data_IF_022364937996
#
_entry.id   IF_022364937996
#
_cell.length_a   1.000
_cell.length_b   1.000
_cell.length_c   1.000
_cell.angle_alpha   90.00
_cell.angle_beta   90.00
_cell.angle_gamma   90.00
#
_symmetry.space_group_name_H-M   'P 1'
#
loop_
_entity.id
_entity.type
_entity.pdbx_description
1 polymer ?
#
# COMPACT_ATOMS: atom_id res chain seq x y z
N UNK A 1 2.99 -20.51 12.21
CA UNK A 1 3.46 -19.19 11.84
C UNK A 1 3.11 -18.70 10.22
N UNK A 2 3.30 -18.01 9.67
CA UNK A 2 2.44 -17.31 8.18
C UNK A 2 3.63 -18.50 7.46
N UNK A 3 2.39 -18.93 6.16
CA UNK A 3 3.12 -19.85 5.38
C UNK A 3 3.32 -18.85 4.50
N UNK A 4 4.62 -18.67 4.19
CA UNK A 4 5.41 -17.88 2.89
C UNK A 4 5.58 -18.96 1.80
N UNK A 5 5.08 -17.92 0.19
CA UNK A 5 5.76 -18.35 -0.57
C UNK A 5 6.67 -17.64 -1.32
N UNK A 6 8.24 -18.36 -1.38
CA UNK A 6 8.74 -17.62 -1.90
C UNK A 6 9.32 -17.29 -3.27
N UNK A 7 9.55 -16.16 -3.51
CA UNK A 7 8.82 -16.19 -5.33
C UNK A 7 9.94 -17.28 -5.86
N UNK A 8 11.29 -16.66 -5.38
CA UNK A 8 12.39 -16.93 -6.31
C UNK A 8 12.51 -19.08 -6.13
N UNK A 9 11.68 -19.56 -5.60
CA UNK A 9 11.56 -20.81 -5.02
C UNK A 9 10.51 -21.83 -6.13
N UNK A 10 9.40 -20.49 -6.49
CA UNK A 10 8.47 -21.18 -7.71
C UNK A 10 8.66 -21.30 -9.09
N UNK A 11 8.29 -22.15 -9.87
CA UNK A 11 8.57 -22.86 -11.02
C UNK A 11 7.88 -22.07 -12.23
N UNK A 12 8.22 -21.77 -12.78
CA UNK A 12 6.85 -21.18 -14.58
C UNK A 12 6.23 -21.72 -14.61
N UNK A 13 6.49 -23.02 -14.76
CA UNK A 13 4.72 -24.32 -15.31
C UNK A 13 3.97 -24.22 -14.19
N UNK A 14 4.04 -23.89 -12.96
CA UNK A 14 3.29 -23.97 -11.89
C UNK A 14 2.39 -22.36 -11.92
N UNK A 15 3.23 -21.36 -12.06
CA UNK A 15 2.68 -20.39 -12.46
C UNK A 15 1.77 -20.01 -13.60
N UNK A 16 2.01 -20.71 -14.52
CA UNK A 16 0.94 -21.18 -15.84
C UNK A 16 -0.05 -21.82 -15.54
N UNK A 17 0.10 -22.84 -14.59
CA UNK A 17 -1.10 -23.86 -13.90
C UNK A 17 -1.79 -22.77 -13.02
N UNK A 18 -1.37 -22.13 -12.14
CA UNK A 18 -2.45 -21.29 -11.24
C UNK A 18 -3.10 -20.62 -12.04
N UNK A 19 -2.44 -19.63 -12.95
CA UNK A 19 -3.14 -18.68 -13.98
C UNK A 19 -4.29 -19.28 -15.01
N UNK A 20 -3.62 -20.56 -15.38
CA UNK A 20 -4.93 -21.29 -16.15
C UNK A 20 -6.19 -21.62 -15.23
N UNK A 21 -6.19 -21.99 -13.99
CA UNK A 21 -7.19 -22.00 -12.78
C UNK A 21 -7.65 -20.82 -12.63
N UNK A 22 -7.34 -19.77 -12.77
CA UNK A 22 -8.04 -18.81 -12.13
C UNK A 22 -8.80 -18.27 -13.02
N UNK A 23 -8.14 -17.86 -14.76
CA UNK A 23 -8.89 -17.58 -15.53
C UNK A 23 -10.77 -18.32 -15.74
N UNK A 24 -10.23 -19.99 -15.65
CA UNK A 24 -11.12 -21.26 -15.40
C UNK A 24 -12.50 -20.67 -14.33
N UNK A 25 -12.37 -20.49 -13.31
CA UNK A 25 -12.63 -19.56 -12.24
C UNK A 25 -13.60 -18.41 -12.64
N UNK A 26 -13.62 -17.35 -13.66
CA UNK A 26 -14.15 -16.15 -14.12
C UNK A 26 -14.31 -15.31 -12.61
N UNK A 27 -14.72 -14.73 -12.87
CA UNK A 27 -14.69 -13.37 -11.82
C UNK A 27 -15.33 -14.14 -10.69
N UNK A 28 -14.54 -14.97 -9.88
CA UNK A 28 -14.98 -15.00 -8.21
C UNK A 28 -13.81 -14.30 -7.42
N UNK A 29 -14.36 -14.40 -6.46
CA UNK A 29 -12.92 -13.41 -5.28
C UNK A 29 -12.27 -14.63 -5.22
N UNK A 30 -12.11 -16.49 -5.24
CA UNK A 30 -10.90 -16.79 -5.39
C UNK A 30 -9.86 -16.57 -6.75
N UNK A 31 -10.85 -16.92 -7.52
CA UNK A 31 -10.01 -16.18 -8.92
C UNK A 31 -9.07 -15.01 -9.08
N UNK A 32 -9.50 -13.96 -8.59
CA UNK A 32 -9.23 -12.33 -8.26
C UNK A 32 -7.71 -12.69 -7.19
N UNK A 33 -8.40 -13.78 -6.03
CA UNK A 33 -6.68 -14.05 -5.08
C UNK A 33 -5.93 -15.21 -5.84
N UNK A 34 -6.17 -15.68 -6.60
CA UNK A 34 -5.46 -16.36 -7.43
C UNK A 34 -4.27 -15.67 -8.32
N UNK A 35 -4.87 -14.74 -8.96
CA UNK A 35 -4.35 -13.71 -10.05
C UNK A 35 -3.59 -12.88 -9.40
N UNK A 36 -4.31 -12.29 -8.08
CA UNK A 36 -3.17 -11.11 -7.68
C UNK A 36 -1.65 -11.99 -6.49
N UNK A 37 -2.03 -13.46 -6.54
CA UNK A 37 -0.74 -14.40 -6.40
C UNK A 37 0.35 -14.58 -7.14
N UNK A 38 -0.30 -14.85 -8.63
CA UNK A 38 0.54 -14.74 -9.71
C UNK A 38 1.08 -13.53 -9.81
N UNK A 39 0.24 -12.40 -9.46
CA UNK A 39 0.99 -11.51 -10.54
C UNK A 39 2.09 -10.53 -9.58
N UNK A 40 2.04 -11.12 -7.97
CA UNK A 40 3.25 -10.91 -7.07
C UNK A 40 4.44 -11.81 -7.36
N UNK A 41 3.95 -13.22 -7.50
CA UNK A 41 5.06 -14.14 -7.43
C UNK A 41 6.16 -13.90 -8.83
N UNK A 42 5.44 -13.27 -10.15
CA UNK A 42 6.04 -12.73 -11.61
C UNK A 42 6.74 -11.64 -11.31
N UNK A 43 6.79 -10.76 -10.32
CA UNK A 43 7.39 -9.53 -9.70
C UNK A 43 8.11 -9.68 -8.71
N UNK A 44 8.97 -11.09 -8.55
CA UNK A 44 9.37 -11.20 -7.73
C UNK A 44 9.08 -11.08 -6.31
N UNK A 45 7.99 -11.02 -5.90
CA UNK A 45 7.58 -10.70 -4.48
C UNK A 45 6.99 -11.87 -4.01
N UNK A 46 7.52 -12.03 -2.89
CA UNK A 46 7.76 -12.98 -1.65
C UNK A 46 6.06 -12.61 -1.05
N UNK A 47 5.09 -14.03 -1.04
CA UNK A 47 4.06 -14.03 -0.54
C UNK A 47 3.23 -14.50 0.60
N UNK A 48 2.96 -14.25 1.58
CA UNK A 48 2.67 -14.60 3.15
C UNK A 48 1.06 -14.46 3.53
N UNK A 49 0.67 -15.85 3.63
CA UNK A 49 -0.42 -16.63 4.08
C UNK A 49 -0.97 -15.98 4.98
N UNK A 50 -1.78 -15.68 5.50
CA UNK A 50 -1.92 -15.41 7.20
C UNK A 50 -3.56 -16.02 7.52
N UNK A 51 -3.97 -16.08 8.41
CA UNK A 51 -5.66 -16.80 8.85
C UNK A 51 -6.08 -15.53 9.30
N UNK A 52 -7.17 -14.99 8.82
CA UNK A 52 -8.01 -13.88 9.35
C UNK A 52 -8.26 -13.86 10.69
N UNK A 53 -8.73 -14.98 11.61
CA UNK A 53 -9.23 -14.56 12.90
C UNK A 53 -7.63 -15.30 13.99
N UNK A 54 -6.58 -15.05 13.14
CA UNK A 54 -5.24 -15.13 14.17
C UNK A 54 -5.27 -14.05 15.06
N UNK A 55 -5.03 -14.24 16.30
CA UNK A 55 -4.74 -13.39 17.18
C UNK A 55 -2.88 -13.37 16.98
N UNK A 56 -2.40 -11.91 16.85
CA UNK A 56 -1.55 -11.56 16.57
C UNK A 56 -0.53 -11.03 18.04
N UNK A 57 0.59 -11.40 18.02
CA UNK A 57 1.81 -10.65 19.53
C UNK A 57 1.76 -9.74 18.91
N UNK A 58 2.52 -8.18 19.48
CA UNK A 58 3.02 -7.05 19.10
C UNK A 58 3.99 -7.44 18.47
N UNK A 59 5.06 -8.49 18.98
CA UNK A 59 6.60 -8.61 17.40
C UNK A 59 5.92 -8.95 16.16
N UNK A 60 4.91 -9.98 16.28
CA UNK A 60 4.42 -10.40 15.01
C UNK A 60 3.38 -8.64 14.29
N UNK A 61 3.08 -7.77 15.12
CA UNK A 61 2.24 -6.89 13.90
C UNK A 61 3.42 -5.57 13.45
N UNK A 62 4.80 -5.94 14.22
CA UNK A 62 5.59 -5.37 14.09
C UNK A 62 6.72 -6.05 12.95
N UNK A 63 6.68 -6.96 12.76
CA UNK A 63 7.11 -7.53 11.61
C UNK A 63 6.34 -7.74 10.59
N UNK A 64 5.49 -7.95 10.50
CA UNK A 64 4.21 -7.21 9.30
C UNK A 64 4.30 -5.97 8.89
N UNK A 65 4.03 -5.33 9.59
CA UNK A 65 4.40 -4.10 9.75
C UNK A 65 5.41 -3.24 9.03
N UNK A 66 6.80 -3.95 9.51
CA UNK A 66 7.72 -3.79 8.86
C UNK A 66 8.49 -2.27 9.81
N UNK A 67 7.79 -2.10 10.98
CA UNK A 67 8.28 -1.23 11.99
C UNK A 67 9.11 -1.86 13.71
N UNK A 68 9.27 -1.26 13.91
CA UNK A 68 10.02 -1.55 15.77
C UNK A 68 8.58 -1.48 16.14
N UNK A 69 9.20 -2.96 17.32
CA UNK A 69 8.01 -3.13 18.59
C UNK A 69 7.98 -2.12 19.25
N UNK A 70 8.72 -1.18 19.47
CA UNK A 70 8.10 0.06 20.13
C UNK A 70 6.68 1.38 19.85
N UNK A 71 7.40 0.82 18.02
CA UNK A 71 6.37 1.93 17.35
C UNK A 71 4.99 0.98 17.50
N UNK A 72 4.82 -0.12 17.26
CA UNK A 72 3.96 -1.13 16.84
C UNK A 72 3.07 -1.16 18.37
N UNK A 73 3.47 -0.67 19.34
CA UNK A 73 3.42 -0.60 20.96
C UNK A 73 2.27 0.78 21.34
N UNK A 74 3.18 0.91 21.06
CA UNK A 74 2.56 3.12 20.37
C UNK A 74 1.76 2.97 19.64
N UNK A 75 1.53 2.29 18.57
CA UNK A 75 0.04 2.39 17.88
C UNK A 75 -0.95 2.35 18.59
N UNK A 76 -1.05 0.93 19.41
CA UNK A 76 -1.76 0.39 20.33
C UNK A 76 -2.29 1.04 21.56
N UNK A 77 -1.27 2.01 22.29
CA UNK A 77 -1.43 2.53 22.70
C UNK A 77 -2.27 4.00 22.67
N UNK A 78 -2.32 4.36 21.71
CA UNK A 78 -2.91 5.53 21.13
C UNK A 78 -4.32 5.27 20.91
N UNK A 79 -4.83 4.15 20.67
CA UNK A 79 -6.04 3.42 20.00
C UNK A 79 -5.90 3.12 18.97
N UNK A 80 -5.02 3.37 17.67
CA UNK A 80 -4.80 3.71 16.11
C UNK A 80 -4.82 2.53 16.10
N UNK A 81 -4.24 1.54 16.43
CA UNK A 81 -4.05 -0.04 16.08
C UNK A 81 -4.96 -0.70 17.16
N UNK A 82 -6.64 -1.01 16.80
CA UNK A 82 -6.93 -2.08 17.99
C UNK A 82 -5.97 -3.26 18.18
N UNK A 83 -6.94 -3.63 19.83
CA UNK A 83 -6.03 -4.82 20.38
C UNK A 83 -6.90 -5.26 21.55
N UNK A 84 -6.75 -6.39 21.89
CA UNK A 84 -7.41 -7.16 23.49
C UNK A 84 -6.71 -7.09 24.06
N UNK A 85 -6.70 -7.32 25.23
CA UNK A 85 -5.76 -8.32 26.83
C UNK A 85 -6.17 -9.69 26.50
N UNK A 86 -5.58 -10.43 26.36
CA UNK A 86 -5.23 -11.82 26.90
C UNK A 86 -4.90 -12.24 28.08
N UNK A 87 -5.50 -12.17 28.80
CA UNK A 87 -4.49 -11.85 30.70
C UNK A 87 -3.30 -10.70 30.48
N UNK A 88 -2.22 -10.93 30.61
CA UNK A 88 -1.69 -9.86 30.95
C UNK A 88 -0.77 -9.27 29.65
N UNK A 89 -1.09 -9.82 28.26
CA UNK A 89 -0.60 -9.47 26.95
C UNK A 89 -1.87 -9.14 26.19
N UNK A 90 -0.88 -7.99 25.73
CA UNK A 90 -1.60 -7.41 24.08
C UNK A 90 -1.64 -8.43 22.84
N UNK A 91 -3.03 -8.74 22.23
CA UNK A 91 -3.27 -9.49 21.34
C UNK A 91 -4.03 -8.56 20.41
N UNK A 92 -3.18 -8.75 18.81
CA UNK A 92 -4.24 -7.80 18.18
C UNK A 92 -5.32 -8.59 16.62
N UNK A 93 -6.04 -8.49 16.42
CA UNK A 93 -7.11 -10.07 15.33
C UNK A 93 -6.52 -9.27 14.43
N UNK A 94 -6.00 -10.30 13.34
CA UNK A 94 -5.71 -9.94 12.11
C UNK A 94 -6.48 -9.04 10.97
N UNK A 95 -8.09 -9.17 11.49
CA UNK A 95 -8.83 -8.28 10.42
C UNK A 95 -8.76 -7.03 10.88
N UNK A 96 -8.32 -6.57 12.54
CA UNK A 96 -7.78 -4.87 12.79
C UNK A 96 -6.66 -4.87 12.25
N UNK A 97 -5.57 -5.60 12.03
CA UNK A 97 -4.61 -4.82 11.71
C UNK A 97 -4.63 -4.48 10.05
N UNK A 98 -5.36 -5.64 9.40
CA UNK A 98 -5.66 -5.44 7.84
C UNK A 98 -6.03 -4.08 8.16
N UNK A 99 -7.49 -3.79 8.41
CA UNK A 99 -8.15 -2.78 8.39
C UNK A 99 -7.16 -1.68 8.92
N UNK A 100 -6.50 -1.60 9.61
CA UNK A 100 -5.18 -0.47 10.12
C UNK A 100 -4.04 0.05 8.59
N UNK A 101 -4.02 -1.14 8.16
CA UNK A 101 -3.32 -1.19 6.85
C UNK A 101 -4.13 -0.29 5.97
N UNK A 102 -5.42 -0.91 5.22
CA UNK A 102 -5.88 -0.26 4.52
C UNK A 102 -6.17 0.94 4.47
N UNK A 103 -6.60 1.56 5.95
CA UNK A 103 -7.36 2.90 6.40
C UNK A 103 -5.75 3.80 5.58
N UNK A 104 -4.58 3.09 6.44
CA UNK A 104 -3.26 3.77 6.10
C UNK A 104 -2.86 3.75 4.47
N UNK A 105 -3.10 3.08 3.89
CA UNK A 105 -2.87 3.34 2.29
C UNK A 105 -3.52 4.07 1.83
N UNK A 106 -5.17 4.23 1.90
CA UNK A 106 -6.18 5.52 1.88
C UNK A 106 -5.58 6.53 1.63
N UNK A 107 -5.69 6.85 3.22
CA UNK A 107 -4.98 8.59 4.26
C UNK A 107 -3.31 8.43 3.02
N UNK A 108 -2.44 7.65 2.69
CA UNK A 108 -1.25 8.21 1.77
C UNK A 108 -1.99 8.37 0.12
N UNK A 109 -2.94 7.27 -0.33
CA UNK A 109 -3.34 7.66 -1.32
C UNK A 109 -3.39 9.17 -1.65
N UNK A 110 -4.58 9.66 -0.70
CA UNK A 110 -5.03 10.81 -0.84
C UNK A 110 -4.16 11.84 -0.74
N UNK A 111 -3.68 11.53 0.71
CA UNK A 111 -2.36 12.77 0.49
C UNK A 111 -1.18 12.85 -0.85
N UNK A 112 -0.77 11.97 -1.40
CA UNK A 112 -0.35 11.69 -2.52
C UNK A 112 -0.85 12.18 -3.89
N UNK A 113 -2.46 12.24 -4.03
CA UNK A 113 -3.51 12.98 -5.12
C UNK A 113 -3.29 14.73 -5.10
N UNK A 114 -3.59 14.74 -3.60
CA UNK A 114 -3.29 16.29 -3.05
C UNK A 114 -2.09 17.06 -3.87
N UNK A 115 -1.40 16.45 -2.94
CA UNK A 115 0.31 16.91 -3.53
C UNK A 115 0.46 16.84 -5.09
N UNK A 116 0.18 15.41 -6.00
CA UNK A 116 0.33 15.74 -7.27
C UNK A 116 -0.75 16.99 -7.62
N UNK A 117 -1.94 17.28 -7.24
CA UNK A 117 -2.54 18.03 -8.11
C UNK A 117 -2.12 19.33 -7.91
N UNK A 118 -1.47 19.95 -7.01
CA UNK A 118 -0.92 21.09 -6.38
C UNK A 118 0.56 21.08 -7.64
N UNK A 119 1.57 20.66 -7.61
CA UNK A 119 2.89 20.58 -8.48
C UNK A 119 2.33 21.02 -9.88
N UNK A 120 1.26 20.13 -10.39
CA UNK A 120 0.45 20.49 -11.40
C UNK A 120 -0.19 21.79 -11.46
N UNK A 121 -0.85 21.98 -11.06
CA UNK A 121 -1.16 23.76 -10.50
C UNK A 121 -0.11 24.48 -10.55
N UNK A 122 0.82 24.66 -9.89
CA UNK A 122 2.02 25.13 -9.65
C UNK A 122 2.73 25.32 -11.10
N UNK A 123 2.95 23.97 -11.97
CA UNK A 123 3.55 24.08 -13.14
C UNK A 123 2.92 24.87 -14.12
N UNK A 124 1.68 24.86 -14.34
CA UNK A 124 0.57 25.09 -14.93
C UNK A 124 0.88 27.02 -14.88
N UNK A 125 1.19 27.19 -13.44
CA UNK A 125 1.01 28.68 -12.97
C UNK A 125 2.15 29.47 -13.49
N UNK A 126 3.36 28.96 -13.06
CA UNK A 126 4.22 28.86 -13.68
C UNK A 126 4.43 29.20 -15.48
N UNK A 127 4.18 28.46 -16.23
CA UNK A 127 4.45 28.16 -17.28
C UNK A 127 3.67 29.40 -18.23
N UNK A 128 2.53 29.37 -17.67
CA UNK A 128 1.36 30.77 -18.16
C UNK A 128 2.14 32.37 -17.78
N UNK A 129 2.78 32.30 -16.57
CA UNK A 129 3.86 33.63 -16.14
C UNK A 129 5.65 33.46 -16.74
N UNK A 130 5.70 32.23 -17.44
CA UNK A 130 6.58 32.68 -18.20
C UNK A 130 6.73 32.79 -19.78
N UNK A 131 5.38 33.24 -20.00
CA UNK A 131 5.02 33.33 -21.54
C UNK A 131 4.90 35.24 -21.50
N UNK A 132 5.68 35.62 -21.11
CA UNK A 132 6.24 36.71 -21.44
C UNK A 132 6.62 37.46 -23.06
N UNK A 133 5.74 38.23 -23.61
CA UNK A 133 6.44 37.81 -25.58
C UNK A 133 7.66 38.84 -25.44
N UNK A 134 8.05 39.06 -26.39
CA UNK A 134 9.15 40.52 -27.07
C UNK A 134 7.96 41.21 -26.73
N UNK A 135 6.29 41.06 -27.46
CA UNK A 135 5.59 42.27 -27.25
C UNK A 135 5.42 42.98 -25.82
N UNK A 136 5.21 41.99 -24.99
CA UNK A 136 4.76 42.73 -23.41
C UNK A 136 6.12 43.07 -23.03
N UNK A 137 7.34 42.89 -23.08
CA UNK A 137 9.00 43.10 -22.88
C UNK A 137 8.63 44.79 -23.88
N UNK A 138 8.74 45.01 -24.52
CA UNK A 138 7.86 46.14 -25.42
C UNK A 138 6.99 47.06 -25.25
N UNK A 139 5.88 46.59 -24.47
CA UNK A 139 5.38 47.54 -23.37
C UNK A 139 5.22 47.91 -22.55
N UNK A 140 6.49 47.33 -21.40
CA UNK A 140 6.48 47.48 -20.17
C UNK A 140 8.40 48.67 -20.58
N UNK A 141 8.89 48.49 -21.46
CA UNK A 141 9.96 49.49 -21.75
C UNK A 141 9.49 50.95 -22.22
N UNK A 142 7.83 50.56 -22.82
CA UNK A 142 7.31 51.87 -23.65
C UNK A 142 6.87 53.15 -22.23
N UNK A 143 7.28 52.48 -20.70
CA UNK A 143 6.42 53.12 -19.37
C UNK A 143 7.06 54.23 -18.61
N UNK A 144 8.36 54.38 -19.22
CA UNK A 144 8.88 55.25 -18.98
C UNK A 144 9.15 56.80 -19.94
#
# INVERSE_FOLDING_TARGET
MPTVLHATAVDRGDVEMVRSLADRLGDTALSAVLTQLVSAVERGVDVALLDADKELTPNEVADILKVSRPYAVKLMDRGILAFRMVGSHRRVAMADLVDYITRHERANAHISSVLANREAAISEAMDEAAVLTDEDLAELASLD
#
